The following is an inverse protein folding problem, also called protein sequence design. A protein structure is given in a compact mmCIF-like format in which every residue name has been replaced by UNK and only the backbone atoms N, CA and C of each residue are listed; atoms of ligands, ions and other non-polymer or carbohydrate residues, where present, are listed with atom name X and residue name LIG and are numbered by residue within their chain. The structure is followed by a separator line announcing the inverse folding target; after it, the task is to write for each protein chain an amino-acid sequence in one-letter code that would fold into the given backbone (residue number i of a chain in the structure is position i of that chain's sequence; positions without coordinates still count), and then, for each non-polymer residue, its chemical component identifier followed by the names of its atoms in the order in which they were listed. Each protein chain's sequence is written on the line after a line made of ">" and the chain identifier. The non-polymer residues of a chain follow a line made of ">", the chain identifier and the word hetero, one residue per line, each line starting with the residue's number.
data_IF_857329652749
#
_entry.id   IF_857329652749
#
_cell.length_a   1.000
_cell.length_b   1.000
_cell.length_c   1.000
_cell.angle_alpha   90.00
_cell.angle_beta   90.00
_cell.angle_gamma   90.00
#
_symmetry.space_group_name_H-M   'P 1'
#
loop_
_entity.id
_entity.type
_entity.pdbx_description
1 polymer ?
#
# COMPACT_ATOMS: atom_id res chain seq x y z
N UNK A 1 -15.02 -0.85 -17.16
CA UNK A 1 -15.53 -0.46 -18.55
C UNK A 1 -14.62 0.39 -19.53
N UNK A 2 -13.77 1.15 -19.41
CA UNK A 2 -13.11 2.19 -20.35
C UNK A 2 -11.67 0.62 -21.08
N UNK A 3 -11.32 0.43 -19.37
CA UNK A 3 -9.94 -0.35 -18.88
C UNK A 3 -9.91 -1.60 -19.78
N UNK A 4 -11.66 -2.48 -19.22
CA UNK A 4 -11.67 -3.64 -19.71
C UNK A 4 -11.82 -3.93 -21.15
N UNK A 5 -12.09 -2.44 -21.89
CA UNK A 5 -12.52 -2.49 -23.42
C UNK A 5 -11.07 -2.55 -24.73
N UNK A 6 -10.17 -1.69 -23.68
CA UNK A 6 -8.70 -1.09 -23.91
C UNK A 6 -7.51 -3.13 -24.03
N UNK A 7 -8.32 -3.79 -22.74
CA UNK A 7 -7.21 -5.01 -21.96
C UNK A 7 -6.15 -4.51 -21.64
N UNK A 8 -5.78 -3.32 -20.81
CA UNK A 8 -5.13 -3.06 -20.49
C UNK A 8 -5.11 -2.48 -19.32
N UNK A 9 -4.03 -2.01 -18.38
CA UNK A 9 -4.49 -0.85 -17.04
C UNK A 9 -4.00 -0.96 -15.12
N UNK A 10 -3.87 -0.64 -14.95
CA UNK A 10 -3.78 -1.18 -13.51
C UNK A 10 -4.73 -0.34 -12.40
N UNK A 11 -5.05 -0.79 -11.32
CA UNK A 11 -5.63 -0.68 -10.20
C UNK A 11 -4.88 -0.81 -9.31
N UNK A 12 -4.76 0.69 -8.23
CA UNK A 12 -4.21 0.12 -7.48
C UNK A 12 -4.96 1.01 -5.98
N UNK A 13 -4.90 0.13 -4.47
CA UNK A 13 -5.43 0.49 -3.59
C UNK A 13 -4.58 0.81 -2.42
N UNK A 14 -5.08 1.86 -1.97
CA UNK A 14 -4.28 2.13 -0.41
C UNK A 14 -4.28 1.32 0.42
N UNK A 15 -3.53 0.88 1.06
CA UNK A 15 -3.68 0.27 2.32
C UNK A 15 -2.70 0.49 3.38
N UNK A 16 -2.82 0.05 4.12
CA UNK A 16 -2.24 0.24 5.89
C UNK A 16 -1.26 -1.31 6.33
N UNK A 17 0.10 -0.86 6.88
CA UNK A 17 0.46 -1.76 7.51
C UNK A 17 -0.29 -2.34 9.10
N UNK A 18 -0.96 -1.73 9.34
CA UNK A 18 -1.46 -1.82 10.57
C UNK A 18 -2.82 -3.41 10.58
N UNK A 19 -2.90 -4.44 9.78
CA UNK A 19 -3.27 -5.57 9.70
C UNK A 19 -2.04 -6.60 10.06
N UNK A 20 -0.72 -6.21 9.52
CA UNK A 20 0.35 -6.97 9.78
C UNK A 20 0.77 -6.28 11.36
N UNK A 21 0.91 -5.77 11.28
CA UNK A 21 1.92 -5.15 13.04
C UNK A 21 0.51 -4.22 13.48
N UNK A 22 -0.19 -4.45 14.20
CA UNK A 22 -1.36 -4.14 15.02
C UNK A 22 -1.12 -2.79 16.12
N UNK A 23 0.09 -1.84 16.12
CA UNK A 23 0.44 -1.35 16.87
C UNK A 23 -0.52 -0.22 17.71
N UNK A 24 -1.73 0.30 16.41
CA UNK A 24 -2.57 0.73 17.56
C UNK A 24 -4.06 -0.08 17.06
N UNK A 25 -4.96 -0.34 18.20
CA UNK A 25 -6.22 -0.82 18.05
C UNK A 25 -7.32 -0.15 17.15
N UNK A 26 -7.05 0.52 15.74
CA UNK A 26 -7.76 0.81 14.94
C UNK A 26 -9.17 -0.35 14.61
N UNK A 27 -9.86 -0.54 15.41
CA UNK A 27 -10.96 -1.96 14.33
C UNK A 27 -11.23 -1.62 13.36
N UNK A 28 -12.14 -0.72 13.30
CA UNK A 28 -12.95 0.18 12.18
C UNK A 28 -11.87 -0.04 10.81
N UNK A 29 -10.93 0.61 11.17
CA UNK A 29 -10.12 1.37 10.13
C UNK A 29 -9.45 0.15 9.61
N UNK A 30 -8.77 -0.66 10.48
CA UNK A 30 -8.03 -1.70 10.65
C UNK A 30 -8.64 -2.95 9.08
N UNK A 31 -10.00 -3.31 9.81
CA UNK A 31 -11.01 -3.59 8.74
C UNK A 31 -11.41 -3.55 7.46
N UNK A 32 -11.66 -2.06 7.75
CA UNK A 32 -12.02 -1.53 6.30
C UNK A 32 -10.94 -1.58 5.26
N UNK A 33 -9.40 -1.34 5.86
CA UNK A 33 -8.36 -1.37 4.90
C UNK A 33 -7.93 -2.43 4.81
N UNK A 34 -7.91 -4.27 5.85
CA UNK A 34 -7.73 -5.31 5.34
C UNK A 34 -9.05 -5.95 4.45
N UNK A 35 -10.27 -5.10 3.92
CA UNK A 35 -10.92 -5.51 3.39
C UNK A 35 -10.54 -5.44 2.03
N UNK A 36 -9.55 -4.68 1.72
CA UNK A 36 -9.05 -4.06 0.13
C UNK A 36 -8.63 -5.16 -0.27
N UNK A 37 -7.90 -6.15 0.54
CA UNK A 37 -6.89 -7.14 0.35
C UNK A 37 -7.20 -8.43 -0.21
N UNK A 38 -9.00 -8.28 0.09
CA UNK A 38 -9.50 -9.53 -0.24
C UNK A 38 -10.39 -9.15 -1.52
N UNK A 39 -11.07 -7.95 -1.70
CA UNK A 39 -11.34 -7.09 -2.66
C UNK A 39 -10.74 -7.06 -3.88
N UNK A 40 -9.27 -6.62 -3.95
CA UNK A 40 -8.20 -6.17 -5.01
C UNK A 40 -7.79 -7.59 -5.38
N UNK A 41 -7.85 -8.85 -4.39
CA UNK A 41 -7.98 -10.29 -5.12
C UNK A 41 -8.91 -10.90 -6.04
N UNK A 42 -9.95 -10.48 -5.55
CA UNK A 42 -11.14 -10.60 -6.45
C UNK A 42 -11.20 -9.80 -7.72
N UNK A 43 -10.77 -8.21 -7.77
CA UNK A 43 -10.71 -8.21 -9.16
C UNK A 43 -9.97 -8.56 -9.49
N UNK A 44 -8.51 -8.42 -9.47
CA UNK A 44 -7.37 -9.43 -10.28
C UNK A 44 -7.64 -10.69 -10.82
N UNK A 45 -8.12 -11.65 -10.15
CA UNK A 45 -8.83 -12.69 -10.50
C UNK A 45 -9.84 -12.47 -11.87
N UNK A 46 -10.59 -11.69 -11.46
CA UNK A 46 -11.85 -11.62 -12.71
C UNK A 46 -10.97 -11.20 -13.76
N UNK A 47 -10.45 -9.64 -13.52
CA UNK A 47 -10.20 -8.84 -15.28
C UNK A 47 -8.88 -9.30 -15.04
N UNK A 48 -8.33 -9.87 -15.12
CA UNK A 48 -6.34 -10.37 -15.18
C UNK A 48 -6.85 -11.04 -16.63
N UNK A 49 -7.71 -11.54 -16.96
CA UNK A 49 -8.24 -12.18 -18.53
C UNK A 49 -8.22 -10.78 -19.50
N UNK A 50 -8.28 -9.52 -19.00
CA UNK A 50 -8.28 -8.38 -20.17
C UNK A 50 -7.36 -7.65 -19.96
N UNK A 51 -6.18 -7.91 -19.35
CA UNK A 51 -4.72 -7.63 -19.12
C UNK A 51 -5.00 -6.55 -17.83
N UNK A 52 -6.15 -6.29 -17.22
CA UNK A 52 -6.06 -5.27 -16.17
C UNK A 52 -5.55 -5.80 -14.65
N UNK A 53 -4.66 -5.72 -14.56
CA UNK A 53 -4.17 -5.55 -12.62
C UNK A 53 -4.00 -5.33 -11.88
N UNK A 54 -4.40 -5.47 -10.44
CA UNK A 54 -4.62 -4.97 -9.59
C UNK A 54 -3.96 -5.28 -8.43
N UNK A 55 -3.63 -3.91 -7.43
CA UNK A 55 -2.51 -4.32 -6.63
C UNK A 55 -3.08 -3.23 -4.97
N UNK A 56 -2.24 -3.74 -3.91
CA UNK A 56 -2.90 -2.86 -3.18
C UNK A 56 -1.23 -2.24 -2.84
N UNK A 57 -1.05 -1.27 -2.48
CA UNK A 57 0.29 -0.78 -2.11
C UNK A 57 -0.20 -0.15 -0.13
N UNK A 58 0.86 -0.80 0.35
CA UNK A 58 0.28 -0.56 1.55
C UNK A 58 1.60 0.04 2.47
N UNK A 59 1.46 1.17 2.89
CA UNK A 59 2.24 2.25 3.89
C UNK A 59 2.04 2.25 5.15
N UNK A 60 2.93 2.49 5.92
CA UNK A 60 3.16 2.93 7.53
C UNK A 60 2.58 3.86 7.83
N UNK A 61 3.02 4.68 9.07
CA UNK A 61 2.79 6.36 9.43
C UNK A 61 4.10 7.10 8.14
N UNK A 62 3.34 7.69 7.80
CA UNK A 62 4.28 8.41 6.42
C UNK A 62 4.28 10.23 7.20
N UNK A 63 5.48 10.52 6.72
CA UNK A 63 5.58 11.73 7.38
C UNK A 63 5.00 13.00 6.31
N UNK A 64 4.65 14.28 7.02
CA UNK A 64 3.91 15.24 6.28
C UNK A 64 2.76 15.09 5.44
N UNK A 65 1.99 14.47 6.18
CA UNK A 65 0.53 14.01 5.89
C UNK A 65 -0.65 14.82 6.48
N UNK A 66 -1.87 14.95 6.61
CA UNK A 66 -2.64 15.47 7.52
C UNK A 66 -3.42 14.35 8.64
N UNK A 67 -3.16 13.03 8.32
CA UNK A 67 -2.87 11.88 9.07
C UNK A 67 -1.96 12.18 10.21
N UNK A 68 -0.63 12.19 10.08
CA UNK A 68 0.48 12.69 10.33
C UNK A 68 1.08 13.85 11.17
N UNK A 69 -0.50 15.23 11.21
CA UNK A 69 -0.16 16.43 11.62
C UNK A 69 0.11 15.99 13.25
N UNK A 70 0.15 15.64 14.13
CA UNK A 70 -0.23 15.12 15.20
C UNK A 70 0.90 14.25 16.10
N UNK A 71 1.63 13.71 15.23
CA UNK A 71 2.79 12.78 15.34
C UNK A 71 4.17 13.99 16.10
N UNK A 72 4.43 13.66 17.10
CA UNK A 72 5.62 14.69 17.36
C UNK A 72 6.94 14.05 16.46
N UNK A 73 7.83 14.70 16.24
CA UNK A 73 9.44 14.28 15.67
C UNK A 73 9.98 13.27 16.67
N UNK A 74 9.86 13.46 18.22
CA UNK A 74 10.31 12.13 18.93
C UNK A 74 9.65 11.08 18.49
N UNK A 75 8.79 11.09 18.23
CA UNK A 75 7.75 9.74 17.81
C UNK A 75 8.15 9.19 16.53
N UNK A 76 8.62 9.93 15.27
CA UNK A 76 9.12 10.06 14.01
C UNK A 76 10.03 9.21 14.18
N UNK A 77 10.88 9.99 14.80
CA UNK A 77 12.48 9.54 15.05
C UNK A 77 12.50 7.93 16.08
N UNK A 78 11.13 7.40 16.66
CA UNK A 78 11.68 6.25 17.23
C UNK A 78 11.36 4.87 16.61
N UNK A 79 10.32 5.72 15.62
CA UNK A 79 9.74 4.73 14.33
C UNK A 79 10.97 4.67 13.51
N UNK A 80 11.67 5.36 13.36
CA UNK A 80 12.73 5.24 12.12
C UNK A 80 13.61 4.68 12.86
N UNK A 81 13.95 4.49 14.11
CA UNK A 81 15.54 3.49 14.43
C UNK A 81 14.51 1.87 14.86
N UNK A 82 13.15 1.91 14.29
CA UNK A 82 12.74 0.51 14.66
C UNK A 82 12.12 -0.14 13.24
N UNK A 83 12.93 0.62 12.44
CA UNK A 83 12.67 0.59 10.76
C UNK A 83 14.26 0.15 10.46
N UNK A 84 14.38 -1.18 9.83
CA UNK A 84 15.70 -1.94 8.98
C UNK A 84 16.32 -0.78 7.77
N UNK A 85 15.33 0.09 7.76
CA UNK A 85 15.85 0.99 6.57
C UNK A 85 16.56 2.26 7.58
N UNK A 86 16.47 2.14 8.73
CA UNK A 86 16.26 3.67 9.54
C UNK A 86 15.30 5.07 9.52
N UNK A 87 14.68 4.64 8.54
CA UNK A 87 13.94 6.49 8.04
C UNK A 87 12.13 5.70 8.10
N UNK A 88 11.17 7.15 8.51
CA UNK A 88 9.79 7.05 8.58
C UNK A 88 10.41 7.05 6.70
N UNK A 89 8.97 6.83 5.62
CA UNK A 89 9.02 6.75 4.56
C UNK A 89 7.84 7.55 4.73
N UNK A 90 7.93 8.57 3.28
CA UNK A 90 7.03 9.44 2.91
C UNK A 90 5.88 9.08 1.95
N UNK A 91 4.99 10.28 1.75
CA UNK A 91 4.41 10.10 0.40
C UNK A 91 4.76 9.89 -0.89
N UNK A 92 5.81 10.50 -1.04
CA UNK A 92 6.49 10.20 -2.19
C UNK A 92 7.16 8.46 -2.16
N UNK A 93 7.55 7.57 -0.95
CA UNK A 93 8.41 6.81 -1.19
C UNK A 93 6.80 5.64 -1.76
N UNK A 94 5.64 6.16 -1.27
CA UNK A 94 4.46 5.23 -1.66
C UNK A 94 4.33 6.01 -2.82
N UNK A 95 4.06 7.02 -3.51
CA UNK A 95 3.82 7.12 -5.31
C UNK A 95 4.70 7.18 -5.98
N UNK A 96 6.35 6.57 -5.53
CA UNK A 96 7.27 6.21 -6.34
C UNK A 96 6.53 4.40 -6.86
N UNK A 97 6.22 3.71 -5.66
CA UNK A 97 5.76 2.08 -6.02
C UNK A 97 4.30 2.32 -6.84
N UNK A 98 3.35 2.99 -6.65
CA UNK A 98 2.22 3.31 -7.50
C UNK A 98 2.48 3.37 -8.94
N UNK A 99 4.07 4.66 -8.92
CA UNK A 99 3.94 4.33 -10.40
C UNK A 99 4.74 3.26 -11.36
N UNK A 100 5.55 2.93 -10.21
CA UNK A 100 6.27 1.37 -10.89
C UNK A 100 5.03 0.43 -11.40
N UNK A 101 3.92 0.88 -10.37
CA UNK A 101 2.96 -0.84 -10.11
C UNK A 101 2.15 -0.49 -11.56
N UNK A 102 2.34 0.82 -11.91
CA UNK A 102 1.01 1.19 -13.25
C UNK A 102 2.06 0.97 -14.15
N UNK A 103 3.55 0.85 -14.53
CA UNK A 103 3.99 0.45 -15.38
C UNK A 103 4.11 -1.02 -16.36
N UNK A 104 4.71 -0.69 -17.23
CA UNK A 104 5.06 -1.88 -18.21
C UNK A 104 5.91 -2.95 -17.34
N UNK A 105 6.48 -2.18 -16.79
CA UNK A 105 7.42 -2.96 -15.93
C UNK A 105 7.17 -4.19 -14.43
N UNK A 106 6.48 -3.63 -14.54
CA UNK A 106 4.81 -4.63 -13.13
C UNK A 106 3.99 -5.57 -14.01
N UNK A 107 4.40 -5.70 -15.17
CA UNK A 107 3.20 -6.35 -16.13
C UNK A 107 2.91 -7.79 -15.38
N UNK A 108 3.83 -8.81 -14.96
CA UNK A 108 3.66 -9.81 -14.18
C UNK A 108 2.96 -9.46 -12.42
N UNK A 109 3.03 -8.65 -12.40
CA UNK A 109 2.26 -8.32 -10.89
C UNK A 109 0.76 -7.72 -10.77
N UNK A 110 -0.03 -9.12 -9.96
CA UNK A 110 -1.62 -8.60 -10.25
C UNK A 110 -1.55 -9.40 -8.66
N UNK A 111 -2.40 -8.71 -8.09
CA UNK A 111 -3.09 -9.64 -7.05
C UNK A 111 -2.36 -9.40 -5.28
N UNK A 112 -1.32 -8.30 -5.75
CA UNK A 112 -0.33 -8.59 -4.63
C UNK A 112 -0.97 -7.34 -3.24
N UNK A 113 0.08 -7.20 -2.36
CA UNK A 113 -0.33 -6.33 -1.48
C UNK A 113 1.52 -6.08 -1.02
N UNK A 114 2.02 -5.18 -1.58
CA UNK A 114 3.46 -4.08 -1.56
C UNK A 114 3.31 -3.30 0.05
N UNK A 115 3.90 -3.70 0.81
CA UNK A 115 4.45 -2.73 1.64
C UNK A 115 5.33 -1.92 1.64
N UNK A 116 5.39 -0.66 1.45
CA UNK A 116 6.28 0.17 1.70
C UNK A 116 6.40 1.07 3.28
N UNK A 117 7.15 1.00 4.15
CA UNK A 117 7.33 0.97 5.33
C UNK A 117 8.93 1.01 6.17
N UNK A 118 9.71 0.96 4.84
CA UNK A 118 10.87 0.84 5.57
C UNK A 118 11.64 -0.47 5.82
N UNK A 119 10.72 -1.70 5.84
CA UNK A 119 10.95 -3.02 6.14
C UNK A 119 10.42 -2.99 7.62
N UNK A 120 9.58 -2.49 8.27
CA UNK A 120 9.09 -2.22 9.67
C UNK A 120 7.93 -3.52 9.90
N UNK A 121 7.35 -3.57 8.91
CA UNK A 121 6.78 -4.81 8.60
C UNK A 121 7.41 -6.05 7.77
N UNK A 122 6.88 -7.26 7.92
CA UNK A 122 7.29 -8.16 6.81
C UNK A 122 6.53 -9.37 6.52
N UNK A 123 6.21 -9.25 5.13
CA UNK A 123 5.09 -10.63 5.29
C UNK A 123 5.35 -12.09 5.00
#
# INVERSE_FOLDING_TARGET
>A
MYKRQRKDGAIISIGTNLYQNPVVPYHEYTTAKAALIGFTRNVAAELGQYGIRANVVSGGLLKTTDASAVTTPEVFDLIAQSTPLRKVTTPQDVANMVVYLCSEAADGVTGQNITVDGGLTMN
#
